data_IF_884155849112
#
_entry.id   IF_884155849112
#
_cell.length_a   1.000
_cell.length_b   1.000
_cell.length_c   1.000
_cell.angle_alpha   90.00
_cell.angle_beta   90.00
_cell.angle_gamma   90.00
#
_symmetry.space_group_name_H-M   'P 1'
#
loop_
_entity.id
_entity.type
_entity.pdbx_description
1 polymer ?
#
# COMPACT_ATOMS: atom_id res chain seq x y z
N UNK A 1 -28.95 -18.22 18.16
CA UNK A 1 -27.80 -17.17 19.42
C UNK A 1 -27.42 -15.71 19.42
N UNK A 2 -28.57 -14.78 19.64
CA UNK A 2 -28.34 -13.43 19.21
C UNK A 2 -27.73 -13.27 20.66
N UNK A 3 -26.85 -12.18 20.81
CA UNK A 3 -26.73 -10.72 21.63
C UNK A 3 -25.19 -9.98 21.21
N UNK A 4 -25.11 -9.09 20.44
CA UNK A 4 -24.30 -8.18 21.40
C UNK A 4 -22.85 -7.56 20.30
N UNK A 5 -22.55 -7.33 18.88
CA UNK A 5 -21.75 -7.27 18.41
C UNK A 5 -21.86 -5.79 17.80
N UNK A 6 -22.99 -5.10 17.62
CA UNK A 6 -23.94 -3.97 16.92
C UNK A 6 -23.90 -2.93 18.18
N UNK A 7 -22.77 -2.28 17.41
CA UNK A 7 -22.09 -0.74 18.04
C UNK A 7 -20.47 -0.21 17.98
N UNK A 8 -19.83 -0.53 18.01
CA UNK A 8 -18.42 -0.38 17.28
C UNK A 8 -18.21 -0.98 15.89
N UNK A 9 -17.75 0.02 15.08
CA UNK A 9 -17.24 -0.19 13.66
C UNK A 9 -16.10 -1.22 13.26
N UNK A 10 -16.22 -2.07 13.50
CA UNK A 10 -15.38 -3.19 13.48
C UNK A 10 -14.79 -3.14 12.15
N UNK A 11 -14.76 -1.85 11.45
CA UNK A 11 -13.71 -1.43 10.44
C UNK A 11 -12.34 -0.90 10.94
N UNK A 12 -12.79 0.29 11.73
CA UNK A 12 -12.13 0.97 12.47
C UNK A 12 -11.03 0.10 13.77
N UNK A 13 -11.74 -1.25 14.28
CA UNK A 13 -10.87 -1.82 15.69
C UNK A 13 -9.61 -2.20 15.02
N UNK A 14 -9.29 -2.96 13.77
CA UNK A 14 -8.19 -3.33 13.32
C UNK A 14 -7.34 -1.98 13.51
N UNK A 15 -7.23 -0.93 12.86
CA UNK A 15 -6.46 0.08 13.01
C UNK A 15 -6.30 0.26 14.69
N UNK A 16 -7.45 0.53 15.38
CA UNK A 16 -7.07 0.84 16.95
C UNK A 16 -5.93 0.32 17.53
N UNK A 17 -5.96 -1.50 17.14
CA UNK A 17 -5.39 -2.72 17.93
C UNK A 17 -3.88 -2.35 17.29
N UNK A 18 -3.80 -2.22 16.08
CA UNK A 18 -2.75 -1.79 14.95
C UNK A 18 -1.66 -0.85 15.82
N UNK A 19 -2.26 0.76 15.92
CA UNK A 19 -1.93 1.67 16.95
C UNK A 19 -1.86 1.31 18.67
N UNK A 20 -2.41 0.98 18.93
CA UNK A 20 -1.78 0.22 20.76
C UNK A 20 -0.92 -0.57 20.20
N UNK A 21 -0.64 -1.33 19.59
CA UNK A 21 0.44 -2.28 19.39
C UNK A 21 1.77 -1.40 19.34
N UNK A 22 1.64 -0.48 18.05
CA UNK A 22 2.81 0.23 17.46
C UNK A 22 3.51 1.04 19.16
N UNK A 23 2.43 2.14 18.72
CA UNK A 23 1.75 3.40 20.09
C UNK A 23 1.72 4.35 18.66
N UNK A 24 1.39 5.52 18.90
CA UNK A 24 1.08 6.90 18.30
C UNK A 24 1.93 7.42 17.12
N UNK A 25 3.35 7.65 17.77
CA UNK A 25 4.53 8.13 16.89
C UNK A 25 4.77 7.14 15.58
N UNK A 26 4.92 5.62 15.91
CA UNK A 26 5.12 5.08 14.86
C UNK A 26 3.98 4.37 13.98
N UNK A 27 2.75 4.52 14.87
CA UNK A 27 1.57 4.64 13.39
C UNK A 27 1.35 5.97 12.69
N UNK A 28 1.65 6.97 13.42
CA UNK A 28 1.72 8.01 12.33
C UNK A 28 2.94 8.47 11.16
N UNK A 29 3.89 8.03 11.77
CA UNK A 29 5.12 7.64 10.59
C UNK A 29 5.08 6.75 10.01
N UNK A 30 4.27 5.82 9.43
CA UNK A 30 3.70 4.74 8.90
C UNK A 30 2.16 4.64 8.33
N UNK A 31 1.70 6.17 8.66
CA UNK A 31 0.30 6.06 8.25
C UNK A 31 -0.16 6.13 6.78
N UNK A 32 0.62 6.56 5.86
CA UNK A 32 1.05 6.10 3.97
C UNK A 32 0.89 4.81 4.18
N UNK A 33 1.89 4.29 4.58
CA UNK A 33 1.73 2.73 4.37
C UNK A 33 0.77 1.61 4.81
N UNK A 34 0.67 2.16 6.51
CA UNK A 34 -1.08 1.38 7.15
C UNK A 34 -2.00 1.47 6.18
N UNK A 35 -1.98 2.94 5.24
CA UNK A 35 -3.21 3.12 4.34
C UNK A 35 -3.30 2.37 2.94
N UNK A 36 -1.61 1.82 2.48
CA UNK A 36 -1.72 1.23 1.40
C UNK A 36 -1.64 -0.61 2.03
N UNK A 37 -1.45 -0.78 3.08
CA UNK A 37 -1.57 -2.31 3.71
C UNK A 37 -2.82 -2.67 3.95
N UNK A 38 -3.93 -3.22 3.25
CA UNK A 38 -5.54 -3.41 3.97
C UNK A 38 -5.21 -4.49 5.26
N UNK A 39 -5.56 -3.47 6.15
CA UNK A 39 -5.91 -4.43 7.67
C UNK A 39 -7.07 -4.94 7.70
N UNK A 40 -7.29 -6.74 7.49
CA UNK A 40 -8.11 -7.24 7.88
C UNK A 40 -8.27 -8.04 8.53
N UNK A 41 -9.83 -8.12 8.82
CA UNK A 41 -10.26 -8.92 10.40
C UNK A 41 -11.03 -9.96 10.18
N UNK A 42 -10.45 -11.35 10.55
CA UNK A 42 -11.75 -12.27 10.43
C UNK A 42 -12.32 -12.97 12.08
N UNK A 43 -13.27 -13.13 11.83
CA UNK A 43 -13.88 -13.36 13.19
C UNK A 43 -14.10 -15.07 13.51
N UNK A 44 -13.46 -15.50 14.30
CA UNK A 44 -13.54 -17.40 14.32
C UNK A 44 -14.27 -17.40 15.93
N UNK A 45 -15.41 -17.37 15.86
CA UNK A 45 -16.09 -17.26 17.84
C UNK A 45 -16.01 -15.99 18.25
N UNK A 46 -15.46 -15.94 19.28
CA UNK A 46 -15.14 -14.53 19.65
C UNK A 46 -13.69 -13.74 19.79
N UNK A 47 -13.07 -14.89 18.60
CA UNK A 47 -11.96 -14.48 18.13
C UNK A 47 -11.36 -13.35 17.43
N UNK A 48 -11.20 -11.99 16.97
CA UNK A 48 -10.70 -11.38 15.96
C UNK A 48 -9.34 -11.62 15.51
N UNK A 49 -9.12 -12.09 14.52
CA UNK A 49 -8.11 -12.48 13.99
C UNK A 49 -7.57 -11.45 12.82
N UNK A 50 -6.61 -10.70 12.93
CA UNK A 50 -6.17 -9.42 12.27
C UNK A 50 -4.68 -9.46 11.54
N UNK A 51 -5.30 -9.50 10.34
CA UNK A 51 -4.20 -9.77 9.36
C UNK A 51 -3.44 -8.55 8.49
N UNK A 52 -2.19 -8.22 8.12
CA UNK A 52 -1.50 -6.97 6.99
C UNK A 52 -1.52 -8.37 5.97
N UNK A 53 -2.32 -7.40 4.92
CA UNK A 53 -2.55 -8.18 3.64
C UNK A 53 -1.64 -6.90 2.56
N UNK A 54 -0.61 -7.67 2.25
CA UNK A 54 0.61 -7.09 1.79
C UNK A 54 0.21 -6.50 0.51
N UNK A 55 0.96 -6.21 -0.07
CA UNK A 55 0.58 -5.50 -1.62
C UNK A 55 0.98 -6.83 -2.58
N UNK A 56 0.15 -7.65 -3.46
CA UNK A 56 0.39 -8.96 -4.23
C UNK A 56 0.99 -9.76 -3.60
N UNK A 57 0.54 -10.34 -2.45
CA UNK A 57 0.82 -11.05 -1.46
C UNK A 57 0.41 -11.66 -0.34
N UNK A 58 0.52 -12.87 0.22
CA UNK A 58 -0.34 -13.35 1.20
C UNK A 58 -0.62 -12.53 2.33
N UNK A 59 -1.58 -12.39 3.38
CA UNK A 59 -2.21 -11.76 3.89
C UNK A 59 -0.85 -12.25 5.29
N UNK A 60 -0.46 -11.54 6.05
CA UNK A 60 -0.20 -11.89 7.16
C UNK A 60 -0.57 -11.88 9.06
N UNK A 61 -1.11 -12.79 9.31
CA UNK A 61 -1.47 -12.68 10.94
C UNK A 61 -0.39 -11.82 11.76
N UNK A 62 -1.26 -10.38 11.82
CA UNK A 62 0.21 -9.51 13.29
C UNK A 62 -0.78 -9.86 14.75
N UNK A 63 -2.03 -9.78 14.52
CA UNK A 63 -2.55 -9.92 16.05
C UNK A 63 -3.76 -11.02 16.26
N UNK A 64 -4.29 -11.26 17.58
CA UNK A 64 -5.11 -12.01 18.02
C UNK A 64 -6.01 -11.19 18.90
N UNK A 65 -7.57 -10.87 18.89
CA UNK A 65 -8.25 -10.18 19.99
C UNK A 65 -9.42 -10.29 20.34
N UNK A 66 -9.44 -10.73 21.59
CA UNK A 66 -10.81 -11.34 22.46
C UNK A 66 -11.62 -10.46 22.10
N UNK A 67 -12.76 -10.51 21.37
CA UNK A 67 -14.05 -9.66 21.06
C UNK A 67 -14.77 -9.51 22.49
N UNK A 68 -14.38 -10.41 23.41
CA UNK A 68 -15.54 -9.82 24.95
C UNK A 68 -14.66 -9.83 25.57
N UNK A 69 -13.31 -10.26 26.14
CA UNK A 69 -12.29 -9.43 27.01
C UNK A 69 -11.70 -8.17 26.59
N UNK A 70 -11.60 -7.96 25.35
CA UNK A 70 -11.35 -6.62 24.93
C UNK A 70 -9.75 -6.51 24.78
N UNK A 71 -9.05 -7.97 24.68
CA UNK A 71 -7.69 -7.75 25.28
C UNK A 71 -7.04 -8.38 23.75
N UNK A 72 -5.78 -7.98 23.69
CA UNK A 72 -4.72 -8.41 22.54
C UNK A 72 -4.60 -9.90 23.16
N UNK A 73 -4.51 -11.09 22.37
CA UNK A 73 -4.28 -12.28 22.99
C UNK A 73 -2.82 -12.42 22.69
N UNK A 74 -2.58 -12.44 21.07
CA UNK A 74 -1.35 -12.56 21.05
C UNK A 74 -1.39 -11.14 19.76
N UNK A 75 0.18 -10.89 19.43
CA UNK A 75 0.80 -10.17 18.45
C UNK A 75 1.64 -10.37 17.71
N UNK A 76 2.47 -9.95 16.69
CA UNK A 76 3.79 -9.85 16.55
C UNK A 76 4.97 -8.92 17.18
N UNK A 77 5.67 -8.56 17.31
CA UNK A 77 6.76 -7.73 18.04
C UNK A 77 6.16 -6.51 17.25
N UNK A 78 6.81 -5.09 17.77
CA UNK A 78 6.71 -4.00 16.94
C UNK A 78 8.05 -4.00 15.65
N UNK A 79 8.75 -4.83 16.08
CA UNK A 79 9.91 -4.70 14.80
C UNK A 79 9.87 -5.99 13.90
N UNK A 80 8.93 -6.58 14.34
CA UNK A 80 8.49 -7.68 12.91
C UNK A 80 7.05 -7.01 12.15
N UNK A 81 6.50 -6.32 12.65
CA UNK A 81 5.65 -5.29 11.77
C UNK A 81 6.56 -3.92 11.26
N UNK A 82 7.32 -3.35 11.81
CA UNK A 82 8.05 -2.78 11.17
C UNK A 82 8.86 -3.34 9.86
N UNK A 83 9.57 -4.21 10.28
CA UNK A 83 10.16 -5.49 8.60
C UNK A 83 9.20 -5.30 8.04
N UNK A 84 7.98 -5.72 8.50
CA UNK A 84 7.03 -5.55 6.84
C UNK A 84 6.83 -4.39 6.28
N UNK A 85 6.25 -3.24 7.35
CA UNK A 85 6.26 -2.09 6.71
C UNK A 85 7.22 -1.81 5.66
N UNK A 86 8.83 -1.83 6.05
CA UNK A 86 9.78 -1.82 5.73
C UNK A 86 10.01 -1.72 4.10
N UNK A 87 9.41 -3.12 4.25
CA UNK A 87 9.43 -4.63 2.59
C UNK A 87 8.65 -3.91 1.97
N UNK A 88 7.29 -3.46 2.32
CA UNK A 88 6.31 -3.15 1.35
C UNK A 88 6.73 -1.75 1.27
N UNK A 89 7.03 -0.62 1.81
CA UNK A 89 7.70 0.85 1.47
C UNK A 89 8.74 0.65 0.92
N UNK A 90 9.92 0.18 0.60
CA UNK A 90 10.71 -0.58 -0.66
C UNK A 90 10.44 -1.23 -2.08
N UNK A 91 9.23 -1.85 -1.65
CA UNK A 91 8.74 -1.95 -3.42
C UNK A 91 7.92 -1.36 -3.58
N UNK A 92 7.15 -0.78 -2.71
CA UNK A 92 5.92 0.36 -3.73
C UNK A 92 7.39 1.09 -4.23
N UNK A 93 8.42 2.60 -3.66
CA UNK A 93 9.07 3.03 -4.09
C UNK A 93 9.89 2.29 -5.26
N UNK A 94 10.11 1.61 -5.57
CA UNK A 94 10.36 0.40 -6.87
C UNK A 94 9.79 0.40 -8.06
N UNK A 95 8.23 0.13 -7.42
CA UNK A 95 7.40 0.32 -8.63
C UNK A 95 7.08 1.75 -8.86
N UNK A 96 7.23 2.55 -8.12
CA UNK A 96 6.79 4.31 -8.43
C UNK A 96 8.39 4.93 -9.36
N UNK A 97 8.92 3.94 -8.96
CA UNK A 97 10.60 4.23 -9.81
C UNK A 97 10.71 4.09 -11.53
N UNK A 98 10.09 2.78 -11.29
CA UNK A 98 9.95 1.71 -12.61
C UNK A 98 9.14 2.83 -13.75
N UNK A 99 7.77 3.22 -12.91
CA UNK A 99 6.88 3.73 -13.81
C UNK A 99 7.22 5.46 -13.82
N UNK A 100 7.84 6.03 -13.55
CA UNK A 100 8.62 7.36 -13.63
C UNK A 100 9.22 6.69 -14.52
N UNK A 101 10.45 5.96 -14.85
CA UNK A 101 11.45 6.05 -15.56
C UNK A 101 10.72 5.09 -17.25
N UNK A 102 9.36 5.00 -17.18
CA UNK A 102 8.61 4.41 -18.24
C UNK A 102 7.98 5.61 -18.86
N UNK A 103 7.71 6.30 -17.77
CA UNK A 103 6.89 7.28 -18.31
C UNK A 103 7.77 8.62 -19.15
N UNK A 104 8.94 8.71 -18.54
CA UNK A 104 9.69 10.01 -19.22
C UNK A 104 10.22 8.58 -20.72
N UNK A 105 10.71 7.45 -20.76
CA UNK A 105 11.29 6.77 -22.20
C UNK A 105 9.92 7.03 -23.28
N UNK A 106 8.41 6.78 -22.62
CA UNK A 106 7.47 7.78 -23.62
C UNK A 106 7.56 9.09 -23.83
N UNK A 107 7.48 10.01 -23.31
CA UNK A 107 7.87 11.49 -23.18
C UNK A 107 9.57 11.51 -24.48
N UNK A 108 10.40 11.22 -23.93
CA UNK A 108 11.44 11.08 -24.81
C UNK A 108 10.96 10.65 -26.58
N UNK A 109 10.10 9.53 -26.46
CA UNK A 109 10.02 9.07 -27.78
C UNK A 109 8.80 9.82 -29.02
N UNK A 110 7.97 10.80 -27.77
CA UNK A 110 6.88 11.41 -28.30
C UNK A 110 8.23 12.43 -28.86
N UNK A 111 8.89 13.45 -28.22
CA UNK A 111 9.42 14.55 -28.19
C UNK A 111 10.77 13.94 -29.73
N UNK A 112 11.17 12.72 -29.60
CA UNK A 112 11.83 12.61 -31.21
C UNK A 112 11.42 12.57 -32.19
N UNK A 113 10.14 11.67 -32.27
CA UNK A 113 9.44 11.74 -33.13
C UNK A 113 8.67 13.19 -34.23
N UNK A 114 8.25 14.25 -32.87
CA UNK A 114 7.93 15.52 -33.49
C UNK A 114 9.32 15.92 -34.03
N UNK A 115 10.30 16.07 -33.39
CA UNK A 115 11.27 16.46 -34.06
C UNK A 115 12.16 15.85 -34.99
N UNK A 116 11.76 14.62 -35.48
CA UNK A 116 11.81 13.99 -36.91
C UNK A 116 10.96 14.30 -37.71
N UNK A 117 9.52 14.36 -37.64
CA UNK A 117 8.70 14.99 -38.56
C UNK A 117 8.88 16.55 -39.23
N UNK A 118 9.50 17.32 -37.68
CA UNK A 118 9.52 18.66 -38.36
C UNK A 118 11.08 18.38 -39.38
N UNK A 119 12.13 18.10 -38.42
CA UNK A 119 13.27 17.38 -39.72
C UNK A 119 12.88 16.80 -41.01
N UNK A 120 12.71 16.00 -41.17
CA UNK A 120 11.69 15.52 -42.59
C UNK A 120 11.00 16.55 -43.33
N UNK A 121 10.14 17.57 -42.79
CA UNK A 121 9.54 18.54 -43.47
C UNK A 121 10.28 19.71 -43.71
N UNK A 122 11.53 19.92 -43.01
CA UNK A 122 12.51 20.96 -43.48
C UNK A 122 12.86 20.48 -44.76
N UNK A 123 13.32 19.08 -44.62
CA UNK A 123 13.75 18.43 -45.73
C UNK A 123 13.17 18.76 -46.80
N UNK A 124 11.97 18.23 -46.67
CA UNK A 124 10.97 17.89 -48.14
C UNK A 124 11.04 19.84 -48.55
N UNK A 125 10.65 20.49 -47.90
CA UNK A 125 10.28 22.18 -48.42
C UNK A 125 11.44 22.51 -49.04
N UNK A 126 13.01 22.11 -48.65
CA UNK A 126 14.33 22.34 -48.99
C UNK A 126 14.71 21.30 -50.60
N UNK A 127 14.30 20.33 -50.77
CA UNK A 127 14.88 19.28 -51.34
C UNK A 127 13.37 19.51 -52.85
N UNK A 128 12.37 19.63 -52.78
CA UNK A 128 10.79 19.66 -53.68
C UNK A 128 10.30 20.81 -53.76
N UNK A 129 10.54 21.93 -52.72
CA UNK A 129 10.59 23.28 -53.40
C UNK A 129 9.19 23.50 -53.30
N UNK A 130 8.27 22.88 -52.10
CA UNK A 130 6.93 23.07 -52.13
C UNK A 130 7.36 24.85 -50.84
#
# INVERSE_FOLDING_TARGET
>A
MKNAFFGENLDYVPYQILKQILGESLYDEYRDIIELITIEGDIEKDILYLYLKRFNSNKILYATYDLKDKKILNNLSKSEILKIFDDEKGKIQELQKKEIERSAKIIMTIISLVLGMAAAYFVLKFVFGF
#
